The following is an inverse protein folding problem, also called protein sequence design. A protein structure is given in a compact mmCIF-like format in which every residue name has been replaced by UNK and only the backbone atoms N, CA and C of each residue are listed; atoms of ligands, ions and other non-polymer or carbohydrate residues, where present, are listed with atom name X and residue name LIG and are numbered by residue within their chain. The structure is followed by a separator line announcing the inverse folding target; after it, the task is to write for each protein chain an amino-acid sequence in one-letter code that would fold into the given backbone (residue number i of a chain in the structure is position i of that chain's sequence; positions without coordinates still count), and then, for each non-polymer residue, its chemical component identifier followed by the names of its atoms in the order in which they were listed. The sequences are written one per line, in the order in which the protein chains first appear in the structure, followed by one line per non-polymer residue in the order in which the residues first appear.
data_IF_754884053210
#
_entry.id   IF_754884053210
#
_cell.length_a   1.000
_cell.length_b   1.000
_cell.length_c   1.000
_cell.angle_alpha   90.00
_cell.angle_beta   90.00
_cell.angle_gamma   90.00
#
_symmetry.space_group_name_H-M   'P 1'
#
loop_
_entity.id
_entity.type
_entity.pdbx_description
1 polymer ?
#
# COMPACT_ATOMS: atom_id res chain seq x y z
N UNK A 1 19.79 -7.98 6.67
CA UNK A 1 18.60 -8.32 5.96
C UNK A 1 18.02 -8.41 7.22
N UNK A 2 16.71 -7.37 7.52
CA UNK A 2 16.01 -7.53 8.59
C UNK A 2 15.26 -9.03 8.57
N UNK A 3 16.21 -9.72 9.19
CA UNK A 3 14.94 -11.19 9.44
C UNK A 3 14.45 -11.34 10.45
N UNK A 4 13.69 -10.65 11.09
CA UNK A 4 12.75 -10.56 12.57
C UNK A 4 10.90 -10.46 11.83
N UNK A 5 11.03 -10.41 13.26
CA UNK A 5 9.14 -10.61 13.36
C UNK A 5 8.67 -9.22 13.17
N UNK A 6 7.83 -8.78 12.68
CA UNK A 6 7.12 -7.65 12.90
C UNK A 6 7.45 -6.73 14.44
N UNK A 7 7.36 -7.22 15.89
CA UNK A 7 7.12 -6.74 16.55
C UNK A 7 8.76 -6.98 17.01
N UNK A 8 9.43 -7.66 16.76
CA UNK A 8 10.79 -7.26 16.97
C UNK A 8 11.56 -6.20 16.14
N UNK A 9 10.51 -5.75 14.51
CA UNK A 9 11.36 -4.70 14.09
C UNK A 9 10.49 -3.12 14.34
N UNK A 10 9.42 -3.29 15.10
CA UNK A 10 8.77 -1.74 15.65
C UNK A 10 9.79 -1.54 17.14
N UNK A 11 10.39 -3.00 17.40
CA UNK A 11 10.69 -2.53 19.07
C UNK A 11 12.28 -2.55 18.70
N UNK A 12 12.81 -2.35 17.59
CA UNK A 12 14.45 -2.02 17.52
C UNK A 12 14.73 -0.83 17.24
N UNK A 13 16.09 -0.57 17.75
CA UNK A 13 16.99 1.11 17.36
C UNK A 13 16.96 1.28 16.00
N UNK A 14 16.27 2.56 15.77
CA UNK A 14 16.34 3.19 14.62
C UNK A 14 17.44 3.05 13.93
N UNK A 15 17.45 2.25 12.42
CA UNK A 15 19.02 2.32 12.07
C UNK A 15 19.48 3.27 11.45
N UNK A 16 20.57 4.00 10.97
CA UNK A 16 20.68 5.28 10.25
C UNK A 16 20.49 5.12 8.89
N UNK A 17 19.63 6.23 8.86
CA UNK A 17 18.84 6.16 7.35
C UNK A 17 20.20 6.05 6.42
N UNK A 18 19.88 5.05 5.49
CA UNK A 18 20.66 4.94 3.80
C UNK A 18 19.67 5.34 2.88
N UNK A 19 20.36 5.54 2.04
CA UNK A 19 19.19 5.92 1.16
C UNK A 19 18.81 4.45 -0.06
N UNK A 20 17.83 4.05 0.01
CA UNK A 20 17.78 3.02 -1.20
C UNK A 20 18.00 3.10 -2.36
N UNK A 21 18.63 2.00 -3.46
CA UNK A 21 18.02 1.97 -4.45
C UNK A 21 17.16 2.48 -4.93
N UNK A 22 17.58 2.65 -6.36
CA UNK A 22 16.30 3.55 -7.09
C UNK A 22 15.23 2.19 -7.78
N UNK A 23 14.26 2.42 -7.18
CA UNK A 23 13.21 1.58 -7.93
C UNK A 23 13.23 0.35 -6.50
N UNK A 24 13.94 0.52 -5.72
CA UNK A 24 13.25 -0.36 -4.04
C UNK A 24 12.04 -0.59 -3.87
N UNK A 25 11.28 -1.46 -3.94
CA UNK A 25 9.92 -1.68 -3.41
C UNK A 25 9.47 -1.12 -1.74
N UNK A 26 8.75 -0.31 -1.56
CA UNK A 26 9.06 0.11 -0.13
C UNK A 26 7.45 -0.65 0.58
N UNK A 27 7.43 -0.63 1.94
CA UNK A 27 6.07 -1.34 3.00
C UNK A 27 6.31 -0.05 4.08
N UNK A 28 4.92 0.22 4.12
CA UNK A 28 4.97 1.30 5.51
C UNK A 28 3.87 0.33 6.62
N UNK A 29 4.18 -0.82 7.61
CA UNK A 29 3.64 -0.38 8.93
C UNK A 29 3.12 0.76 9.65
N UNK A 30 1.95 0.87 9.86
CA UNK A 30 1.47 1.36 10.91
C UNK A 30 0.64 0.89 12.26
N UNK A 31 0.93 1.60 13.52
CA UNK A 31 0.67 0.91 14.69
C UNK A 31 -0.03 2.08 15.49
N UNK A 32 -0.97 1.83 16.10
CA UNK A 32 -1.71 2.39 17.45
C UNK A 32 -1.80 3.96 16.74
N UNK A 33 -2.61 3.76 15.43
CA UNK A 33 -3.38 5.45 15.54
C UNK A 33 -4.78 4.61 14.71
N UNK A 34 -5.46 5.55 15.06
CA UNK A 34 -6.88 5.37 14.25
C UNK A 34 -7.21 5.86 13.24
N UNK A 35 -8.04 5.10 11.94
CA UNK A 35 -8.34 5.56 11.08
C UNK A 35 -8.20 6.90 9.84
N UNK A 36 -8.92 7.60 11.23
CA UNK A 36 -8.70 8.88 10.44
C UNK A 36 -7.34 9.54 10.67
N UNK A 37 -6.34 9.26 11.81
CA UNK A 37 -4.73 9.78 11.41
C UNK A 37 -3.97 8.73 10.35
N UNK A 38 -4.25 7.76 10.11
CA UNK A 38 -3.72 6.50 9.14
C UNK A 38 -3.97 7.96 7.48
N UNK A 39 -5.61 7.99 7.66
CA UNK A 39 -5.55 8.89 6.23
C UNK A 39 -5.20 9.95 6.07
N UNK A 40 -5.12 11.04 7.20
CA UNK A 40 -3.98 12.37 7.33
C UNK A 40 -2.46 11.76 6.85
N UNK A 41 -2.27 11.07 7.68
CA UNK A 41 -0.60 10.27 7.35
C UNK A 41 -0.19 9.94 5.47
N UNK A 42 -0.97 9.50 5.06
CA UNK A 42 -0.95 8.78 3.91
C UNK A 42 -1.05 9.87 2.70
N UNK A 43 -2.32 11.30 3.05
CA UNK A 43 -2.65 12.43 2.41
C UNK A 43 -1.12 12.92 2.09
N UNK A 44 -0.21 13.72 3.46
CA UNK A 44 0.38 14.57 3.78
C UNK A 44 1.76 13.64 3.43
N UNK A 45 2.31 12.20 3.62
CA UNK A 45 3.26 11.23 2.71
C UNK A 45 3.04 11.66 1.02
N UNK A 46 1.79 11.67 0.46
CA UNK A 46 1.71 12.01 -1.09
C UNK A 46 2.22 13.21 -1.14
N UNK A 47 1.67 14.49 -0.65
CA UNK A 47 1.25 15.69 -0.87
C UNK A 47 3.14 16.08 -0.44
N UNK A 48 3.87 15.44 0.49
CA UNK A 48 5.28 15.90 0.50
C UNK A 48 6.43 15.17 -0.91
N UNK A 49 5.31 14.94 -1.96
CA UNK A 49 6.04 14.04 -3.26
C UNK A 49 6.82 13.02 -2.45
N UNK A 50 6.23 11.68 -1.85
CA UNK A 50 7.27 10.84 -1.13
C UNK A 50 7.10 9.30 -2.13
N UNK A 51 7.89 8.59 -2.93
CA UNK A 51 7.90 7.80 -3.37
C UNK A 51 6.81 6.86 -3.24
N UNK A 52 6.28 6.40 -3.74
CA UNK A 52 4.59 5.22 -3.90
C UNK A 52 5.80 4.04 -2.59
N UNK A 53 4.36 3.79 -2.36
CA UNK A 53 4.68 2.51 -0.91
C UNK A 53 3.19 2.00 -0.65
N UNK A 54 3.43 0.97 -0.29
CA UNK A 54 2.07 0.05 0.27
C UNK A 54 2.37 0.04 1.92
N UNK A 55 0.54 0.49 2.01
CA UNK A 55 0.59 0.88 3.55
C UNK A 55 -0.36 -0.69 4.01
N UNK A 56 0.47 -0.79 5.42
CA UNK A 56 -0.28 -1.99 6.32
C UNK A 56 -0.32 -1.69 7.67
N UNK A 57 -1.46 -2.13 8.27
CA UNK A 57 -1.60 -1.95 9.99
C UNK A 57 -0.84 -3.26 10.46
N UNK A 58 -0.06 -2.71 11.51
CA UNK A 58 0.65 -3.65 12.66
C UNK A 58 -0.66 -3.66 13.54
N UNK A 59 -0.81 -4.91 14.04
CA UNK A 59 -1.70 -5.16 14.58
C UNK A 59 -1.59 -6.83 15.76
N UNK A 60 -2.02 -6.51 17.08
CA UNK A 60 -1.56 -7.74 17.52
C UNK A 60 -1.73 -9.27 16.74
N UNK A 61 -2.38 -9.67 15.70
CA UNK A 61 -2.26 -11.20 14.86
C UNK A 61 -1.05 -11.25 13.90
N UNK A 62 -0.68 -10.13 13.87
CA UNK A 62 0.50 -10.20 12.79
C UNK A 62 1.94 -9.77 13.12
N UNK A 63 2.09 -9.62 14.79
CA UNK A 63 3.35 -8.95 15.05
C UNK A 63 4.32 -10.08 15.31
N UNK A 64 3.94 -11.18 15.66
CA UNK A 64 5.04 -12.79 15.85
C UNK A 64 5.63 -13.26 14.02
N UNK A 65 4.55 -12.47 13.21
CA UNK A 65 4.90 -12.17 11.78
C UNK A 65 6.44 -12.38 11.00
N UNK A 66 6.88 -13.07 10.55
CA UNK A 66 8.10 -12.55 9.70
C UNK A 66 7.62 -11.36 8.81
N UNK A 67 8.56 -10.24 8.89
CA UNK A 67 8.22 -9.15 8.44
C UNK A 67 8.26 -9.49 6.79
N UNK A 68 9.36 -10.36 6.22
CA UNK A 68 9.31 -10.68 5.11
C UNK A 68 7.84 -11.35 4.20
N UNK A 69 7.69 -12.22 5.32
CA UNK A 69 6.08 -12.84 4.71
C UNK A 69 4.71 -11.73 4.85
N UNK A 70 5.12 -10.66 5.69
CA UNK A 70 3.92 -9.89 5.56
C UNK A 70 3.94 -8.94 4.36
N UNK A 71 5.41 -8.42 3.71
CA UNK A 71 5.59 -7.56 3.24
C UNK A 71 5.20 -8.26 1.90
N UNK A 72 6.17 -9.58 1.43
CA UNK A 72 5.05 -10.38 0.25
C UNK A 72 3.67 -10.25 0.21
N UNK A 73 2.91 -10.54 0.99
CA UNK A 73 1.72 -10.53 0.98
C UNK A 73 0.77 -9.01 0.67
N UNK A 74 1.18 -8.16 1.63
CA UNK A 74 0.56 -6.63 1.12
C UNK A 74 1.21 -6.11 -0.38
N UNK A 75 2.29 -6.82 -1.09
CA UNK A 75 2.71 -6.13 -2.31
C UNK A 75 1.21 -7.21 -2.93
N UNK A 76 1.53 -8.35 -2.79
CA UNK A 76 0.05 -8.92 -3.54
C UNK A 76 -1.26 -8.69 -3.51
N UNK A 77 -1.69 -8.60 -2.05
CA UNK A 77 -2.85 -7.63 -1.92
C UNK A 77 -3.19 -6.51 -3.25
N UNK A 78 -2.15 -5.61 -2.77
CA UNK A 78 -1.93 -3.86 -3.45
C UNK A 78 -2.42 -4.33 -4.65
N UNK A 79 -1.35 -4.90 -5.14
CA UNK A 79 -1.38 -5.45 -6.82
C UNK A 79 -2.44 -6.16 -7.65
N UNK A 80 -3.09 -7.03 -6.88
CA UNK A 80 -4.40 -7.68 -7.00
C UNK A 80 -5.50 -6.70 -6.88
N UNK A 81 -5.55 -5.85 -5.44
CA UNK A 81 -6.51 -4.48 -5.66
C UNK A 81 -6.48 -3.06 -6.88
N UNK A 82 -5.31 -3.05 -7.77
CA UNK A 82 -4.78 -2.39 -8.54
C UNK A 82 -5.32 -2.57 -9.78
N UNK A 83 -5.04 -4.11 -9.95
CA UNK A 83 -5.83 -4.77 -11.04
C UNK A 83 -7.54 -4.59 -11.32
N UNK A 84 -7.77 -5.24 -9.81
CA UNK A 84 -9.47 -4.98 -9.95
C UNK A 84 -10.27 -3.20 -10.28
N UNK A 85 -9.91 -2.49 -9.95
CA UNK A 85 -9.64 -1.43 -9.65
C UNK A 85 -9.53 -1.12 -11.24
N UNK A 86 -8.82 -0.77 -11.89
CA UNK A 86 -7.91 -0.92 -13.68
C UNK A 86 -9.47 -1.53 -14.06
N UNK A 87 -9.68 -3.19 -14.01
CA UNK A 87 -9.86 -3.28 -14.76
C UNK A 87 -11.75 -2.97 -14.80
N UNK A 88 -12.31 -2.57 -13.77
CA UNK A 88 -13.45 -2.34 -13.25
C UNK A 88 -13.52 -0.40 -14.04
N UNK A 89 -13.09 0.25 -13.82
CA UNK A 89 -12.59 1.62 -14.41
C UNK A 89 -12.75 1.57 -16.06
N UNK A 90 -11.71 0.59 -16.76
CA UNK A 90 -12.25 0.29 -17.83
C UNK A 90 -13.52 -0.35 -18.37
N UNK A 91 -14.72 -1.20 -18.00
CA UNK A 91 -15.62 -1.64 -17.99
C UNK A 91 -16.61 -0.23 -18.08
N UNK A 92 -16.49 0.54 -17.02
CA UNK A 92 -17.58 1.11 -17.06
C UNK A 92 -17.44 2.02 -17.84
N UNK A 93 -16.09 2.75 -18.32
CA UNK A 93 -15.47 3.73 -19.59
C UNK A 93 -16.21 2.89 -20.98
N UNK A 94 -16.08 1.65 -21.05
CA UNK A 94 -16.75 1.02 -22.07
C UNK A 94 -17.91 0.88 -22.07
N UNK A 95 -18.98 1.24 -20.93
CA UNK A 95 -20.52 1.30 -20.95
C UNK A 95 -20.84 2.53 -21.02
N UNK A 96 -19.99 3.30 -21.03
CA UNK A 96 -20.39 4.99 -21.42
C UNK A 96 -20.27 4.86 -22.45
N UNK A 97 -19.57 4.69 -23.56
CA UNK A 97 -19.27 4.61 -25.19
C UNK A 97 -20.58 3.94 -25.94
N UNK A 98 -20.94 2.83 -25.37
CA UNK A 98 -21.95 2.12 -26.03
C UNK A 98 -23.08 2.70 -25.79
N UNK A 99 -23.54 3.37 -24.81
CA UNK A 99 -24.65 4.28 -24.17
C UNK A 99 -25.27 5.69 -24.90
N UNK A 100 -23.58 5.89 -25.89
CA UNK A 100 -23.79 7.85 -26.42
C UNK A 100 -24.35 7.08 -28.36
N UNK A 101 -24.02 5.76 -28.42
CA UNK A 101 -24.18 5.38 -30.06
C UNK A 101 -25.38 5.36 -30.62
N UNK A 102 -26.57 5.04 -29.72
CA UNK A 102 -27.97 4.55 -30.58
C UNK A 102 -28.98 6.00 -30.26
N UNK A 103 -28.35 6.60 -30.46
CA UNK A 103 -29.89 8.19 -30.02
C UNK A 103 -29.65 9.32 -31.14
N UNK A 104 -28.95 9.06 -32.32
CA UNK A 104 -29.37 9.88 -33.34
C UNK A 104 -29.19 9.21 -35.01
N UNK A 105 -30.30 8.89 -35.11
CA UNK A 105 -30.81 8.84 -36.70
C UNK A 105 -32.05 8.90 -36.97
#
# INVERSE_FOLDING_TARGET
MMGGTLQQALESEIPKYEQPLLGTRRTVFLSGMIGAEVVEVIAAYKEAGMPPTVWAAAVPNNYTRLVKDLVDEVHADNTAMVRRAQEAQARQAAQQEVGMGDGQL
#
